data_IF_017219791330
#
_entry.id   IF_017219791330
#
_cell.length_a   1.000
_cell.length_b   1.000
_cell.length_c   1.000
_cell.angle_alpha   90.00
_cell.angle_beta   90.00
_cell.angle_gamma   90.00
#
_symmetry.space_group_name_H-M   'P 1'
#
loop_
_entity.id
_entity.type
_entity.pdbx_description
1 polymer ?
#
# COMPACT_ATOMS: atom_id res chain seq x y z
N UNK A 1 -39.27 17.82 -26.81
CA UNK A 1 -40.20 16.79 -26.21
C UNK A 1 -39.52 15.66 -26.84
N UNK A 2 -39.20 14.80 -26.34
CA UNK A 2 -38.36 13.46 -27.31
C UNK A 2 -37.08 14.07 -27.64
N UNK A 3 -36.21 13.10 -27.51
CA UNK A 3 -35.90 11.91 -27.30
C UNK A 3 -34.27 11.45 -26.95
N UNK A 4 -34.14 11.15 -25.41
CA UNK A 4 -32.67 10.62 -24.92
C UNK A 4 -33.24 9.16 -24.45
N UNK A 5 -34.49 8.21 -24.58
CA UNK A 5 -34.73 7.22 -24.18
C UNK A 5 -34.18 6.00 -24.70
N UNK A 6 -33.09 5.70 -25.35
CA UNK A 6 -32.71 4.70 -26.38
C UNK A 6 -31.47 3.74 -26.00
N UNK A 7 -30.69 4.19 -25.09
CA UNK A 7 -29.29 3.62 -24.78
C UNK A 7 -29.23 2.15 -23.68
N UNK A 8 -30.36 1.95 -22.72
CA UNK A 8 -30.49 1.82 -21.35
C UNK A 8 -31.48 0.27 -21.36
N UNK A 9 -31.22 -0.29 -22.66
CA UNK A 9 -31.73 -2.05 -22.72
C UNK A 9 -30.17 -2.93 -23.60
N UNK A 10 -29.75 -3.66 -22.63
CA UNK A 10 -28.82 -4.78 -23.13
C UNK A 10 -27.86 -5.01 -21.82
N UNK A 11 -28.22 -4.71 -20.23
CA UNK A 11 -27.35 -5.27 -19.91
C UNK A 11 -27.91 -7.01 -19.11
N UNK A 12 -28.12 -8.16 -19.71
CA UNK A 12 -28.61 -9.27 -19.19
C UNK A 12 -28.28 -9.50 -17.77
N UNK A 13 -29.44 -9.40 -16.80
CA UNK A 13 -29.09 -9.71 -15.36
C UNK A 13 -28.97 -11.16 -15.27
N UNK A 14 -28.80 -11.69 -16.10
CA UNK A 14 -28.24 -13.45 -16.27
C UNK A 14 -26.47 -13.08 -16.35
N UNK A 15 -25.57 -12.23 -16.63
CA UNK A 15 -24.18 -12.43 -16.93
C UNK A 15 -23.72 -11.73 -15.29
N UNK A 16 -24.32 -10.81 -14.79
CA UNK A 16 -23.92 -10.82 -13.58
C UNK A 16 -23.68 -11.97 -12.44
N UNK A 17 -24.58 -13.17 -12.57
CA UNK A 17 -24.51 -14.11 -11.54
C UNK A 17 -23.58 -14.87 -12.09
N UNK A 18 -22.83 -15.08 -13.11
CA UNK A 18 -21.41 -15.85 -13.43
C UNK A 18 -20.07 -15.79 -12.82
N UNK A 19 -19.87 -14.39 -12.84
CA UNK A 19 -18.42 -14.48 -12.23
C UNK A 19 -18.07 -14.72 -10.87
N UNK A 20 -19.11 -15.10 -9.85
CA UNK A 20 -19.00 -15.30 -8.24
C UNK A 20 -18.31 -16.77 -8.00
N UNK A 21 -17.59 -17.67 -8.55
CA UNK A 21 -17.50 -18.59 -8.17
C UNK A 21 -15.77 -18.49 -7.46
N UNK A 22 -16.00 -18.85 -5.56
CA UNK A 22 -15.06 -19.13 -5.39
C UNK A 22 -13.40 -19.70 -6.04
N UNK A 23 -12.55 -18.97 -6.24
CA UNK A 23 -11.64 -19.34 -7.17
C UNK A 23 -11.03 -18.01 -8.06
N UNK A 24 -11.66 -17.26 -8.10
CA UNK A 24 -11.00 -16.21 -9.30
C UNK A 24 -10.91 -14.59 -8.74
N UNK A 25 -11.09 -14.32 -7.38
CA UNK A 25 -10.32 -13.53 -6.93
C UNK A 25 -8.77 -12.83 -7.28
N UNK A 26 -7.73 -13.99 -7.20
CA UNK A 26 -6.60 -13.49 -7.99
C UNK A 26 -6.71 -13.15 -9.42
N UNK A 27 -7.64 -13.31 -10.52
CA UNK A 27 -7.94 -12.53 -11.57
C UNK A 27 -8.10 -11.06 -11.42
N UNK A 28 -9.58 -11.14 -10.23
CA UNK A 28 -9.35 -9.27 -10.01
C UNK A 28 -8.41 -8.59 -10.05
N UNK A 29 -7.49 -8.91 -9.08
CA UNK A 29 -6.42 -8.22 -8.23
C UNK A 29 -5.54 -8.37 -9.59
N UNK A 30 -5.08 -9.52 -10.70
CA UNK A 30 -4.37 -9.24 -11.71
C UNK A 30 -4.76 -8.60 -13.01
N UNK A 31 -6.31 -8.49 -13.21
CA UNK A 31 -7.13 -7.92 -14.23
C UNK A 31 -7.07 -6.16 -13.90
N UNK A 32 -6.97 -5.94 -12.90
CA UNK A 32 -6.24 -4.34 -12.12
C UNK A 32 -5.35 -4.07 -11.94
N UNK A 33 -4.04 -4.91 -12.56
CA UNK A 33 -2.81 -4.86 -13.00
C UNK A 33 -2.12 -4.87 -14.47
N UNK A 34 -3.91 -5.25 -15.15
CA UNK A 34 -2.99 -5.23 -16.84
C UNK A 34 -4.60 -4.15 -17.55
N UNK A 35 -3.97 -2.65 -16.99
CA UNK A 35 -4.43 -1.66 -18.34
C UNK A 35 -3.48 -1.83 -18.98
N UNK A 36 -4.39 -1.53 -19.99
CA UNK A 36 -3.79 -1.33 -21.77
C UNK A 36 -3.05 -0.30 -21.69
N UNK A 37 -1.88 -0.22 -21.44
CA UNK A 37 -1.17 1.69 -21.28
C UNK A 37 -0.65 1.96 -19.87
N UNK A 38 -0.79 1.35 -18.69
CA UNK A 38 0.38 1.44 -17.71
C UNK A 38 1.77 0.85 -18.32
N UNK A 39 2.48 1.34 -18.40
CA UNK A 39 3.97 0.88 -18.13
C UNK A 39 3.81 0.45 -17.05
N UNK A 40 4.66 -0.76 -16.55
CA UNK A 40 5.22 -1.52 -15.81
C UNK A 40 6.06 -0.25 -15.21
N UNK A 41 5.53 0.02 -13.91
CA UNK A 41 6.33 1.26 -12.72
C UNK A 41 7.26 0.96 -12.53
N UNK A 42 8.57 0.88 -13.16
CA UNK A 42 9.77 0.55 -13.55
C UNK A 42 10.40 1.03 -12.58
N UNK A 43 10.48 0.43 -10.72
CA UNK A 43 10.77 1.37 -9.80
C UNK A 43 12.19 0.76 -9.48
N UNK A 44 13.03 1.48 -9.16
CA UNK A 44 14.55 1.70 -9.75
C UNK A 44 15.49 0.77 -8.78
N UNK A 45 15.88 -0.53 -8.63
CA UNK A 45 16.53 -0.78 -7.79
C UNK A 45 17.56 -0.23 -7.25
N UNK A 46 18.17 -0.57 -5.95
CA UNK A 46 19.02 0.14 -5.69
C UNK A 46 20.93 0.16 -6.68
N UNK A 47 21.18 -0.33 -6.90
CA UNK A 47 22.18 -0.06 -7.92
C UNK A 47 21.41 0.69 -9.38
N UNK A 48 20.64 0.66 -9.63
CA UNK A 48 20.01 1.63 -10.70
C UNK A 48 19.90 3.23 -10.06
N UNK A 49 19.60 3.02 -8.95
CA UNK A 49 19.73 4.52 -8.18
C UNK A 49 20.72 5.13 -7.99
N UNK A 50 21.84 4.19 -7.77
CA UNK A 50 23.57 4.69 -8.16
C UNK A 50 23.70 5.07 -9.38
N UNK A 51 23.46 5.08 -10.39
CA UNK A 51 23.60 4.95 -12.00
C UNK A 51 22.10 6.19 -12.38
N UNK A 52 21.67 6.97 -11.69
CA UNK A 52 20.80 7.98 -11.94
C UNK A 52 21.42 8.90 -12.06
N UNK A 53 21.29 10.12 -12.64
CA UNK A 53 21.68 11.32 -12.45
C UNK A 53 20.87 12.04 -11.40
N UNK A 54 21.21 13.31 -10.76
CA UNK A 54 20.34 13.98 -9.88
C UNK A 54 19.28 14.35 -10.21
N UNK A 55 18.77 14.66 -11.22
CA UNK A 55 17.59 15.11 -11.98
C UNK A 55 16.69 14.44 -11.85
N UNK A 56 17.16 12.96 -12.25
CA UNK A 56 16.12 11.83 -12.46
C UNK A 56 15.77 11.09 -10.97
N UNK A 57 16.77 11.28 -10.29
CA UNK A 57 16.39 10.86 -8.79
C UNK A 57 15.80 12.31 -8.11
N UNK A 58 15.69 13.48 -7.95
CA UNK A 58 14.71 14.71 -7.84
C UNK A 58 13.65 14.29 -8.50
N UNK A 59 13.29 13.91 -9.75
CA UNK A 59 11.75 13.58 -10.45
C UNK A 59 11.20 12.69 -9.75
N UNK A 60 11.80 11.65 -9.57
CA UNK A 60 11.19 10.69 -8.67
C UNK A 60 10.77 10.72 -7.00
N UNK A 61 11.47 11.94 -6.43
CA UNK A 61 10.94 11.98 -5.09
C UNK A 61 9.93 12.87 -5.27
N UNK A 62 10.05 13.84 -6.45
CA UNK A 62 9.40 14.75 -6.73
C UNK A 62 7.89 14.34 -7.47
N UNK A 63 7.63 13.42 -7.89
CA UNK A 63 6.49 12.49 -8.42
C UNK A 63 5.76 12.00 -7.29
N UNK A 64 7.02 11.43 -6.03
CA UNK A 64 6.15 11.44 -4.71
C UNK A 64 5.82 12.63 -3.48
N UNK A 65 5.63 13.81 -4.09
CA UNK A 65 5.56 14.79 -3.11
C UNK A 65 4.52 14.96 -2.59
N UNK A 66 3.75 15.14 -1.62
CA UNK A 66 2.37 14.95 -0.90
C UNK A 66 1.89 13.43 -0.74
N UNK A 67 2.75 12.21 -0.66
CA UNK A 67 2.57 11.04 -0.58
C UNK A 67 2.53 10.43 0.38
N UNK A 68 2.16 9.46 1.06
CA UNK A 68 2.69 8.86 2.57
C UNK A 68 2.82 7.08 2.22
N UNK A 69 3.44 6.54 2.77
CA UNK A 69 3.44 4.85 2.68
C UNK A 69 2.94 4.29 3.87
N UNK A 70 2.00 3.80 3.51
CA UNK A 70 1.21 2.66 4.40
C UNK A 70 2.10 1.21 4.79
N UNK A 71 2.32 1.40 6.31
CA UNK A 71 2.66 -0.24 6.56
C UNK A 71 1.63 -1.14 6.59
N UNK A 72 2.30 -2.22 6.59
CA UNK A 72 0.65 -3.55 6.71
C UNK A 72 0.07 -3.49 8.01
N UNK A 73 0.44 -2.60 9.24
CA UNK A 73 -0.45 -2.43 10.28
C UNK A 73 -1.28 -1.53 9.94
N UNK A 74 -1.44 -0.86 9.13
CA UNK A 74 -2.63 0.63 8.79
C UNK A 74 -2.84 -0.07 7.78
N UNK A 75 -2.96 -0.89 7.01
CA UNK A 75 -3.67 -1.71 5.86
C UNK A 75 -4.47 -2.61 6.42
N UNK A 76 -4.24 -3.01 7.96
CA UNK A 76 -4.86 -4.24 8.60
C UNK A 76 -6.18 -2.99 9.68
N UNK A 77 -5.43 -1.97 9.72
CA UNK A 77 -6.13 -1.51 10.40
C UNK A 77 -7.32 -0.28 10.13
N UNK A 78 -6.90 -0.29 8.56
CA UNK A 78 -8.41 0.56 7.77
C UNK A 78 -9.18 -1.09 7.31
N UNK A 79 -8.78 -1.98 6.98
CA UNK A 79 -9.44 -2.73 6.84
C UNK A 79 -10.27 -3.66 8.22
N UNK A 80 -10.38 -3.05 9.29
CA UNK A 80 -10.80 -3.75 10.36
C UNK A 80 -12.14 -3.31 10.68
N UNK A 81 -12.63 -4.16 11.83
CA UNK A 81 -13.84 -3.61 12.17
C UNK A 81 -13.77 -1.95 13.02
N UNK A 82 -12.64 -1.55 13.00
CA UNK A 82 -13.04 -1.02 14.40
C UNK A 82 -13.01 1.15 13.17
N UNK A 83 -14.34 1.33 13.29
CA UNK A 83 -14.81 2.28 12.01
C UNK A 83 -13.80 3.45 12.46
N UNK A 84 -13.41 3.74 14.37
CA UNK A 84 -13.08 5.09 14.41
C UNK A 84 -11.49 5.36 14.26
N UNK A 85 -11.50 3.74 14.22
CA UNK A 85 -8.91 3.87 14.09
C UNK A 85 -9.28 4.28 12.40
N UNK A 86 -10.25 3.55 11.46
CA UNK A 86 -10.23 3.22 10.21
C UNK A 86 -10.51 5.00 9.83
N UNK A 87 -11.63 5.67 10.10
CA UNK A 87 -11.73 7.34 9.85
C UNK A 87 -10.79 7.88 10.27
N UNK A 88 -10.32 7.76 11.29
CA UNK A 88 -9.04 8.50 12.13
C UNK A 88 -8.16 8.62 10.88
N UNK A 89 -7.41 7.47 10.54
CA UNK A 89 -6.63 6.97 9.15
C UNK A 89 -6.93 7.39 8.13
N UNK A 90 -8.09 7.42 7.65
CA UNK A 90 -8.82 7.99 6.18
C UNK A 90 -8.24 10.10 6.48
N UNK A 91 -8.91 10.28 7.44
CA UNK A 91 -8.94 11.83 7.71
C UNK A 91 -7.29 12.35 8.18
N UNK A 92 -6.45 11.05 8.23
CA UNK A 92 -4.92 11.89 8.62
C UNK A 92 -4.20 11.11 7.33
N UNK A 93 -4.81 10.72 6.47
CA UNK A 93 -4.10 10.67 4.89
C UNK A 93 -4.47 11.82 3.61
N UNK A 94 -6.05 12.10 4.32
CA UNK A 94 -6.67 12.84 3.61
C UNK A 94 -6.08 13.02 2.57
N UNK A 95 -5.99 14.13 1.64
CA UNK A 95 -5.62 14.37 0.75
C UNK A 95 -3.82 13.90 -0.15
N UNK A 96 -3.47 13.29 0.75
CA UNK A 96 -2.16 12.42 0.45
C UNK A 96 -2.58 11.33 -0.59
N UNK A 97 -1.55 10.94 -1.75
CA UNK A 97 -1.33 10.03 -2.22
C UNK A 97 -1.33 8.42 -1.27
N UNK A 98 -1.75 7.76 -1.16
CA UNK A 98 -1.61 6.76 -0.78
C UNK A 98 -0.65 5.41 -1.33
N UNK A 99 0.95 4.77 -0.90
CA UNK A 99 1.91 4.53 -1.29
C UNK A 99 1.83 3.42 -0.55
N UNK A 100 2.05 2.01 -1.26
CA UNK A 100 2.41 0.77 -0.13
C UNK A 100 3.22 -0.16 -1.02
N UNK A 101 4.17 -0.24 -0.40
CA UNK A 101 5.25 -1.13 -0.86
C UNK A 101 5.02 -2.46 -1.16
N UNK A 102 5.82 -3.34 -2.12
CA UNK A 102 5.75 -4.86 -2.66
C UNK A 102 5.56 -6.04 -1.45
N UNK A 103 6.26 -5.16 -0.36
CA UNK A 103 6.61 -6.17 0.74
C UNK A 103 5.44 -6.00 1.58
N UNK A 104 5.11 -4.86 2.00
CA UNK A 104 3.66 -4.45 2.79
C UNK A 104 2.24 -5.14 2.06
N UNK A 105 2.26 -4.88 0.98
CA UNK A 105 1.24 -5.67 -0.09
C UNK A 105 0.96 -7.44 0.42
N UNK A 106 1.94 -7.59 -0.19
CA UNK A 106 2.37 -9.22 0.28
C UNK A 106 1.79 -9.82 1.35
N UNK A 107 2.49 -8.86 2.53
CA UNK A 107 2.21 -9.38 4.20
C UNK A 107 0.22 -9.06 4.63
N UNK A 108 -0.10 -8.06 4.00
CA UNK A 108 -1.61 -7.40 3.92
C UNK A 108 -2.49 -8.81 3.04
N UNK A 109 -2.26 -8.79 2.38
CA UNK A 109 -3.20 -9.82 1.13
C UNK A 109 -2.68 -11.45 2.18
N UNK A 110 -1.19 -11.91 2.33
CA UNK A 110 -1.47 -12.95 3.09
C UNK A 110 -2.37 -13.07 4.16
N UNK A 111 -2.88 -11.97 4.98
CA UNK A 111 -3.68 -12.12 6.15
C UNK A 111 -5.31 -11.84 5.64
N UNK A 112 -5.32 -11.13 4.88
CA UNK A 112 -6.80 -11.30 4.27
C UNK A 112 -7.15 -12.47 3.98
N UNK A 113 -6.18 -13.19 2.84
CA UNK A 113 -6.59 -14.50 2.85
C UNK A 113 -6.88 -15.71 3.84
N UNK A 114 -6.08 -15.59 5.07
CA UNK A 114 -6.30 -16.00 6.32
C UNK A 114 -7.54 -16.01 7.29
N UNK A 115 -8.52 -14.77 7.03
CA UNK A 115 -9.42 -14.29 7.03
C UNK A 115 -10.82 -15.17 6.24
N UNK A 116 -11.93 -15.70 7.26
CA UNK A 116 -12.88 -16.54 6.37
C UNK A 116 -13.83 -15.28 6.36
N UNK A 117 -14.01 -14.45 6.62
CA UNK A 117 -15.01 -12.97 7.16
C UNK A 117 -15.25 -12.23 5.53
N UNK A 118 -16.19 -12.59 4.46
CA UNK A 118 -16.05 -12.01 3.47
C UNK A 118 -16.29 -9.87 3.67
N UNK A 119 -16.67 -9.49 4.62
CA UNK A 119 -16.49 -8.19 4.66
C UNK A 119 -15.41 -7.48 5.24
N UNK A 120 -13.60 -8.47 5.38
CA UNK A 120 -12.97 -8.38 5.40
C UNK A 120 -12.40 -8.25 3.81
N UNK A 121 -12.55 -9.04 2.70
CA UNK A 121 -12.28 -9.50 1.64
C UNK A 121 -13.12 -7.83 1.40
N UNK A 122 -14.12 -7.81 0.85
CA UNK A 122 -14.59 -6.19 0.63
C UNK A 122 -14.07 -5.12 0.93
N UNK A 123 -13.65 -4.97 2.13
CA UNK A 123 -13.01 -3.96 2.84
C UNK A 123 -11.08 -3.97 2.41
N UNK A 124 -10.45 -5.21 2.10
CA UNK A 124 -9.23 -4.75 1.73
C UNK A 124 -9.69 -4.45 -0.05
N UNK A 125 -10.17 -4.67 -0.78
CA UNK A 125 -10.41 -4.97 -2.27
C UNK A 125 -10.61 -3.31 -2.52
N UNK A 126 -12.04 -2.86 -1.89
CA UNK A 126 -11.89 -1.40 -1.51
C UNK A 126 -10.86 -0.35 -1.26
N UNK A 127 -9.63 -0.88 -0.31
CA UNK A 127 -8.61 -0.50 0.06
C UNK A 127 -7.25 -0.31 -0.95
N UNK A 128 -7.17 -1.58 -1.72
CA UNK A 128 -6.33 -2.02 -2.61
C UNK A 128 -6.79 -1.06 -3.84
N UNK A 129 -8.49 -0.52 -4.52
CA UNK A 129 -8.51 0.33 -5.53
C UNK A 129 -7.92 1.52 -5.25
N UNK A 130 -7.76 1.96 -3.64
CA UNK A 130 -7.56 3.93 -3.85
C UNK A 130 -5.47 3.79 -3.25
N UNK A 131 -5.53 2.68 -2.98
CA UNK A 131 -3.56 2.46 -3.34
C UNK A 131 -2.72 2.62 -4.34
N UNK A 132 -1.46 3.43 -4.57
CA UNK A 132 -0.56 2.98 -5.42
C UNK A 132 0.29 2.01 -4.83
N UNK A 133 0.27 1.01 -5.41
CA UNK A 133 1.42 -0.17 -5.25
C UNK A 133 2.73 0.46 -6.08
N UNK A 134 3.99 0.25 -5.05
CA UNK A 134 5.53 0.65 -5.55
C UNK A 134 6.09 -0.39 -4.96
N UNK A 135 7.05 -0.51 -5.98
CA UNK A 135 8.31 -1.47 -5.73
C UNK A 135 9.03 -1.19 -4.34
N UNK A 136 9.64 -2.06 -3.24
CA UNK A 136 10.34 -1.77 -2.86
C UNK A 136 11.85 -1.51 -2.93
N UNK A 137 12.15 0.22 -2.61
CA UNK A 137 13.53 0.77 -2.93
C UNK A 137 13.93 1.49 -1.59
N UNK A 138 14.48 0.47 -0.52
CA UNK A 138 14.91 1.03 0.34
C UNK A 138 16.14 1.82 0.89
N UNK A 139 16.01 3.13 1.54
CA UNK A 139 17.43 3.42 1.79
C UNK A 139 18.14 2.84 2.56
N UNK A 140 19.64 3.46 2.14
CA UNK A 140 20.87 2.85 2.69
C UNK A 140 21.27 2.40 4.13
N UNK A 141 20.77 3.75 4.76
CA UNK A 141 21.05 3.92 6.17
C UNK A 141 19.63 2.91 6.54
N UNK A 142 18.40 2.73 6.38
CA UNK A 142 17.63 1.94 7.32
C UNK A 142 17.73 0.38 6.55
N UNK A 143 18.71 0.33 5.63
CA UNK A 143 19.07 -0.91 5.45
C UNK A 143 20.60 -1.96 6.19
N UNK A 144 21.21 -0.76 6.88
CA UNK A 144 22.23 -0.75 7.54
C UNK A 144 21.95 -1.20 8.79
N UNK A 145 20.41 -0.87 9.69
CA UNK A 145 19.80 -1.50 10.67
C UNK A 145 20.40 -2.75 11.08
N UNK A 146 20.97 -3.17 12.64
CA UNK A 146 20.99 -4.19 12.92
C UNK A 146 20.03 -4.86 13.17
N UNK A 147 19.59 -6.19 12.79
CA UNK A 147 18.37 -6.70 12.90
C UNK A 147 18.52 -7.29 14.20
N UNK A 148 17.42 -7.14 14.46
CA UNK A 148 16.94 -7.84 16.18
C UNK A 148 15.58 -8.04 16.28
N UNK A 149 15.13 -8.57 17.39
CA UNK A 149 13.84 -8.98 17.90
C UNK A 149 12.83 -7.89 17.65
N UNK A 150 13.48 -6.48 17.23
CA UNK A 150 12.19 -5.19 17.26
C UNK A 150 12.50 -5.00 15.78
N UNK A 151 13.50 -5.20 14.91
CA UNK A 151 13.90 -4.82 13.57
C UNK A 151 13.86 -6.21 13.09
N UNK A 152 13.21 -6.05 12.27
CA UNK A 152 12.86 -7.54 10.87
C UNK A 152 13.41 -6.76 9.39
N UNK A 153 13.59 -7.99 8.71
CA UNK A 153 14.14 -7.44 7.23
C UNK A 153 12.57 -6.76 6.72
N UNK A 154 11.97 -7.23 6.33
CA UNK A 154 10.51 -6.81 6.11
C UNK A 154 10.18 -5.49 6.52
N UNK A 155 10.32 -5.19 7.80
CA UNK A 155 10.36 -3.78 8.02
C UNK A 155 11.06 -2.68 7.41
N UNK A 156 12.30 -3.26 7.71
CA UNK A 156 13.58 -2.33 6.67
C UNK A 156 13.54 -2.07 5.20
N UNK A 157 12.69 -3.09 4.66
CA UNK A 157 11.98 -2.57 3.13
C UNK A 157 10.63 -1.45 3.46
N UNK A 158 9.72 -2.03 4.13
CA UNK A 158 8.49 -0.98 4.53
C UNK A 158 9.15 0.67 4.40
N UNK A 159 9.51 0.62 5.71
CA UNK A 159 10.13 1.85 6.47
C UNK A 159 11.14 2.36 5.38
N UNK A 160 12.09 1.73 4.78
CA UNK A 160 13.62 2.10 4.05
C UNK A 160 12.66 2.74 2.90
N UNK A 161 11.97 2.13 2.26
CA UNK A 161 11.29 2.33 0.62
C UNK A 161 10.87 3.99 1.48
N UNK A 162 9.80 4.20 2.41
CA UNK A 162 9.08 5.49 2.79
C UNK A 162 10.36 6.43 2.92
N UNK A 163 10.95 6.21 3.72
CA UNK A 163 12.39 6.75 4.27
C UNK A 163 13.05 7.46 2.75
N UNK A 164 13.00 6.56 1.96
CA UNK A 164 14.37 6.84 0.85
C UNK A 164 13.73 7.97 -0.63
N UNK A 165 12.07 7.99 0.12
CA UNK A 165 11.07 8.81 -0.79
C UNK A 165 11.14 10.10 0.19
N UNK A 166 11.49 10.32 1.15
CA UNK A 166 11.02 11.72 1.89
C UNK A 166 10.13 11.84 2.72
N UNK A 167 8.80 10.41 2.69
CA UNK A 167 7.42 10.51 2.46
C UNK A 167 7.24 9.99 4.59
N UNK A 168 6.11 10.28 5.06
CA UNK A 168 5.65 10.01 6.58
C UNK A 168 5.33 8.42 6.09
N UNK A 169 5.56 7.69 6.56
CA UNK A 169 5.36 6.15 7.15
C UNK A 169 4.19 5.90 8.42
N UNK A 170 3.02 5.36 7.82
CA UNK A 170 1.95 5.17 8.70
C UNK A 170 2.18 3.61 8.90
N UNK A 171 2.41 3.48 10.39
CA UNK A 171 2.70 2.31 11.22
C UNK A 171 2.11 1.94 12.63
N UNK A 172 1.65 1.12 12.81
CA UNK A 172 1.44 0.13 13.83
C UNK A 172 2.29 -0.07 15.22
N UNK A 173 3.53 -0.56 13.96
CA UNK A 173 4.68 -0.86 14.42
C UNK A 173 5.87 0.24 15.52
N UNK A 174 5.26 0.75 16.54
CA UNK A 174 5.83 1.64 17.95
C UNK A 174 7.39 0.87 17.92
N UNK A 175 7.66 -0.49 17.76
CA UNK A 175 8.71 -1.14 18.32
C UNK A 175 10.26 -0.77 17.20
N UNK A 176 9.64 -1.33 16.35
CA UNK A 176 10.34 -0.57 14.37
C UNK A 176 11.30 0.44 14.62
N UNK A 177 10.03 1.67 15.02
CA UNK A 177 10.25 2.64 14.87
C UNK A 177 11.48 3.49 16.49
N UNK A 178 11.05 3.13 17.33
CA UNK A 178 12.04 2.74 18.64
C UNK A 178 13.81 2.23 18.13
N UNK A 179 13.44 0.74 17.49
CA UNK A 179 14.47 0.38 17.20
C UNK A 179 15.47 1.05 16.40
N UNK A 180 15.11 1.39 15.28
CA UNK A 180 15.62 2.57 14.38
C UNK A 180 16.31 3.95 14.90
N UNK A 181 15.50 4.17 16.01
CA UNK A 181 15.77 5.35 16.44
C UNK A 181 16.91 5.14 17.95
N UNK A 182 16.99 4.21 18.31
CA UNK A 182 18.21 3.51 19.71
C UNK A 182 19.46 3.69 18.68
N UNK A 183 19.44 2.84 16.67
CA UNK A 183 20.30 2.70 16.45
C UNK A 183 20.85 4.12 15.30
N UNK A 184 20.66 5.15 16.26
CA UNK A 184 20.83 6.32 15.28
C UNK A 184 19.74 7.05 13.99
N UNK A 185 19.06 6.19 13.70
CA UNK A 185 18.14 6.08 12.35
C UNK A 185 16.88 6.93 12.97
N UNK A 186 16.27 7.94 12.59
CA UNK A 186 15.15 8.85 12.51
C UNK A 186 14.25 9.30 11.62
N UNK A 187 13.07 8.01 11.58
CA UNK A 187 12.26 8.21 10.59
C UNK A 187 11.36 8.63 10.63
N UNK A 188 10.64 9.89 9.67
CA UNK A 188 9.14 10.26 9.49
C UNK A 188 8.32 9.16 9.43
N UNK A 189 7.53 9.48 10.93
CA UNK A 189 6.47 8.53 11.22
C UNK A 189 5.23 8.99 11.70
N UNK A 190 3.68 8.46 11.19
CA UNK A 190 2.96 8.31 11.94
C UNK A 190 2.35 7.04 12.95
N UNK A 191 2.25 7.33 14.11
CA UNK A 191 2.47 6.06 14.84
C UNK A 191 0.94 6.24 15.35
N UNK A 192 -0.05 5.19 14.63
CA UNK A 192 -1.83 4.59 15.51
C UNK A 192 -1.59 3.58 16.32
N UNK A 193 -2.16 3.07 16.98
CA UNK A 193 -2.47 2.07 17.84
C UNK A 193 -2.55 0.96 17.00
N UNK A 194 -1.66 -0.65 17.78
CA UNK A 194 -2.04 -1.59 17.15
C UNK A 194 -3.38 -2.63 16.56
N UNK A 195 -3.76 -2.88 15.94
CA UNK A 195 -4.83 -3.49 15.36
C UNK A 195 -4.71 -4.70 14.27
N UNK A 196 -5.78 -5.89 14.55
CA UNK A 196 -5.78 -7.13 13.77
C UNK A 196 -7.02 -6.91 13.21
N UNK A 197 -6.82 -7.30 11.87
CA UNK A 197 -7.60 -8.06 10.71
C UNK A 197 -8.47 -9.40 11.36
#
# INVERSE_FOLDING_TARGET
MGDLLGKLDGIDSRSVGGLLKAGNWLSLIVGVLSIPGSTPGAGITLNQWESLTSEEALAEVRSHTGAVNLDTGTLRALGSADVGLAAMLIAAIGDQKPLVTATALAEFTTSVMKSTDRTIHLKAAAILATVSVIPDNPSARVMALTESRKVGFADKLIFGTGDQLGITTFTSDAKFVRGALVQGVRLETLVHPPHRL
#
